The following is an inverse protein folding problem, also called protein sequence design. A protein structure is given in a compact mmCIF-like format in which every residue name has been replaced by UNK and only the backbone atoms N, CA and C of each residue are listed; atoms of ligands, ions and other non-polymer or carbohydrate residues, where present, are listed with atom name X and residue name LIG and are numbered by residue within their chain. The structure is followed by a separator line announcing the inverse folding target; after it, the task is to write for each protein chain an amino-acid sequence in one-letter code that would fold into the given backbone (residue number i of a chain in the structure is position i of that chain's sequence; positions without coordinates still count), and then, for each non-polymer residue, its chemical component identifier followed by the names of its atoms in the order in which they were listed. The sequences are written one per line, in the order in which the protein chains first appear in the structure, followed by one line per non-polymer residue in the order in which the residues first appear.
data_IF_132811141547
#
_entry.id   IF_132811141547
#
_cell.length_a   1.000
_cell.length_b   1.000
_cell.length_c   1.000
_cell.angle_alpha   90.00
_cell.angle_beta   90.00
_cell.angle_gamma   90.00
#
_symmetry.space_group_name_H-M   'P 1'
#
loop_
_entity.id
_entity.type
_entity.pdbx_description
1 polymer ?
#
# COMPACT_ATOMS: atom_id res chain seq x y z
N UNK A 1 -21.16 -10.29 -18.33
CA UNK A 1 -20.36 -10.56 -17.30
C UNK A 1 -19.87 -11.55 -16.40
N UNK A 2 -18.80 -11.23 -16.75
CA UNK A 2 -17.70 -12.13 -15.65
C UNK A 2 -16.80 -11.07 -16.07
N UNK A 3 -16.06 -10.11 -14.80
CA UNK A 3 -15.51 -9.02 -14.39
C UNK A 3 -13.96 -10.10 -13.96
N UNK A 4 -13.30 -10.03 -14.65
CA UNK A 4 -11.82 -10.75 -14.13
C UNK A 4 -10.71 -9.79 -13.94
N UNK A 5 -10.80 -10.26 -12.34
CA UNK A 5 -9.24 -9.60 -11.46
C UNK A 5 -8.39 -10.28 -12.23
N UNK A 6 -7.06 -9.57 -13.31
CA UNK A 6 -5.81 -9.55 -13.24
C UNK A 6 -5.19 -8.32 -13.41
N UNK A 7 -4.53 -7.89 -11.91
CA UNK A 7 -4.03 -6.87 -12.20
C UNK A 7 -2.05 -7.08 -11.04
N UNK A 8 -2.51 -8.21 -10.63
CA UNK A 8 -1.03 -8.34 -10.08
C UNK A 8 0.21 -9.05 -10.90
N UNK A 9 0.14 -9.25 -12.39
CA UNK A 9 1.36 -9.39 -13.54
C UNK A 9 1.53 -8.32 -13.98
N UNK A 10 0.54 -7.25 -14.29
CA UNK A 10 0.90 -6.01 -14.82
C UNK A 10 2.24 -5.08 -14.35
N UNK A 11 2.62 -5.59 -12.86
CA UNK A 11 3.61 -5.04 -11.84
C UNK A 11 4.71 -5.60 -12.36
N UNK A 12 5.06 -6.58 -13.20
CA UNK A 12 6.45 -6.97 -13.32
C UNK A 12 6.82 -5.98 -14.38
N UNK A 13 6.59 -5.44 -15.62
CA UNK A 13 7.16 -4.28 -16.47
C UNK A 13 6.32 -3.01 -16.50
N UNK A 14 5.78 -2.61 -15.15
CA UNK A 14 5.40 -1.32 -15.24
C UNK A 14 6.58 -0.55 -13.90
N UNK A 15 7.29 -0.14 -14.15
CA UNK A 15 8.43 0.51 -13.18
C UNK A 15 7.61 2.00 -12.90
N UNK A 16 6.47 1.99 -11.81
CA UNK A 16 6.01 2.84 -11.07
C UNK A 16 6.90 3.66 -10.54
N UNK A 17 7.76 4.71 -10.58
CA UNK A 17 8.93 5.43 -9.97
C UNK A 17 8.00 5.76 -8.50
N UNK A 18 8.39 5.52 -7.13
CA UNK A 18 8.39 6.18 -6.69
C UNK A 18 9.45 6.35 -6.10
N UNK A 19 9.68 7.64 -6.34
CA UNK A 19 10.87 8.50 -6.04
C UNK A 19 10.16 10.07 -6.29
N UNK A 20 10.07 10.14 -5.03
CA UNK A 20 9.55 11.83 -4.67
C UNK A 20 9.35 11.98 -3.21
N UNK A 21 10.14 12.51 -2.46
CA UNK A 21 11.32 13.44 -2.60
C UNK A 21 12.46 13.33 -1.16
N UNK A 22 13.66 13.45 -1.80
CA UNK A 22 14.48 13.71 -0.97
C UNK A 22 15.84 14.91 -1.58
N UNK A 23 15.84 15.97 -1.35
CA UNK A 23 16.61 16.95 -2.13
C UNK A 23 17.57 17.04 -0.49
N UNK A 24 18.88 16.39 -0.82
CA UNK A 24 19.95 16.87 0.34
C UNK A 24 20.32 17.96 0.30
N UNK A 25 20.74 18.75 1.33
CA UNK A 25 21.30 19.47 1.63
C UNK A 25 22.29 19.54 3.22
N UNK A 26 23.50 19.36 3.00
CA UNK A 26 24.66 18.60 4.05
C UNK A 26 25.15 19.97 4.41
N UNK A 27 24.80 20.46 5.69
CA UNK A 27 26.00 20.81 6.37
C UNK A 27 26.18 21.02 7.70
N UNK A 28 27.06 20.41 8.49
CA UNK A 28 27.39 20.60 9.73
C UNK A 28 27.38 19.81 10.66
N UNK A 29 28.16 18.75 10.99
CA UNK A 29 27.67 18.13 12.83
C UNK A 29 29.14 19.24 13.60
N UNK A 30 28.74 19.56 14.52
CA UNK A 30 29.44 19.11 15.73
C UNK A 30 28.93 19.37 17.61
N UNK A 31 29.03 18.27 18.38
CA UNK A 31 29.16 18.52 19.48
C UNK A 31 27.99 18.82 20.65
N UNK A 32 27.97 18.22 21.86
CA UNK A 32 28.46 17.15 22.49
C UNK A 32 27.28 16.21 23.31
N UNK A 33 27.52 15.35 24.14
CA UNK A 33 26.75 14.53 24.76
C UNK A 33 26.99 15.40 26.41
N UNK A 34 25.99 15.01 27.09
CA UNK A 34 26.13 13.77 28.55
C UNK A 34 24.65 14.25 29.25
N UNK A 35 23.46 13.26 30.05
CA UNK A 35 23.79 12.37 30.58
C UNK A 35 22.65 11.97 30.70
N UNK A 36 22.31 10.53 30.88
CA UNK A 36 21.88 8.88 31.51
C UNK A 36 19.74 9.59 32.06
N UNK A 37 18.52 8.48 31.67
CA UNK A 37 19.22 7.40 31.71
C UNK A 37 17.48 6.89 31.11
N UNK A 38 17.97 6.02 30.72
CA UNK A 38 16.93 4.63 30.68
C UNK A 38 16.53 4.25 28.89
N UNK A 39 16.44 2.74 28.62
CA UNK A 39 16.13 1.49 28.02
C UNK A 39 16.65 1.53 26.52
N UNK A 40 17.49 0.30 26.39
CA UNK A 40 17.87 0.25 24.80
C UNK A 40 17.33 -0.42 23.68
N UNK A 41 16.93 0.39 23.16
CA UNK A 41 16.06 -0.87 21.80
C UNK A 41 16.15 0.49 20.95
N UNK A 42 17.09 1.91 20.92
CA UNK A 42 16.78 3.13 19.35
C UNK A 42 18.21 3.22 18.93
N UNK A 43 19.12 2.68 18.51
CA UNK A 43 20.39 2.83 18.30
C UNK A 43 20.71 2.06 17.08
N UNK A 44 20.16 1.54 16.67
CA UNK A 44 20.86 0.51 15.39
C UNK A 44 19.98 1.31 14.11
N UNK A 45 18.92 1.67 14.06
CA UNK A 45 18.06 2.25 12.85
C UNK A 45 18.33 3.05 12.29
N UNK A 46 19.62 4.34 12.64
CA UNK A 46 19.45 5.64 12.20
C UNK A 46 21.25 5.48 11.17
N UNK A 47 21.97 4.85 11.63
CA UNK A 47 22.80 4.36 11.05
C UNK A 47 22.64 3.39 9.40
N UNK A 48 21.79 2.25 9.82
CA UNK A 48 21.22 1.70 8.57
C UNK A 48 20.67 2.68 7.65
N UNK A 49 19.95 3.40 7.72
CA UNK A 49 19.22 4.27 6.88
C UNK A 49 19.72 5.35 6.02
N UNK A 50 21.24 5.86 6.31
CA UNK A 50 22.36 6.67 6.11
C UNK A 50 23.19 5.41 4.56
N UNK A 51 23.43 4.87 5.35
CA UNK A 51 24.40 3.42 4.18
C UNK A 51 23.17 3.24 2.80
N UNK A 52 22.22 2.82 3.73
CA UNK A 52 20.99 2.57 2.59
C UNK A 52 20.21 3.47 1.69
N UNK A 53 20.03 4.62 1.94
CA UNK A 53 20.12 5.87 1.32
C UNK A 53 21.41 5.71 0.00
N UNK A 54 22.17 5.54 1.21
CA UNK A 54 23.90 5.87 -0.12
C UNK A 54 23.66 4.93 -0.85
N UNK A 55 23.37 3.95 -0.46
CA UNK A 55 23.22 2.18 -1.55
C UNK A 55 21.88 2.50 -2.56
N UNK A 56 20.80 3.17 -2.12
CA UNK A 56 19.82 3.66 -2.88
C UNK A 56 20.30 4.62 -3.97
N UNK A 57 21.04 5.65 -3.63
CA UNK A 57 21.70 6.64 -4.80
C UNK A 57 22.66 6.19 -5.89
N UNK A 58 23.61 5.21 -4.97
CA UNK A 58 24.41 4.30 -5.86
C UNK A 58 23.84 3.41 -7.00
N UNK A 59 22.54 2.49 -6.35
CA UNK A 59 22.00 1.71 -7.09
C UNK A 59 21.08 2.30 -7.99
N UNK A 60 20.12 3.53 -7.67
CA UNK A 60 19.30 4.62 -8.86
C UNK A 60 20.57 5.18 -9.71
N UNK A 61 21.75 5.18 -9.67
CA UNK A 61 22.75 6.02 -10.35
C UNK A 61 22.93 4.37 -11.36
N UNK A 62 22.90 3.27 -11.41
CA UNK A 62 22.75 1.56 -11.91
C UNK A 62 21.45 1.40 -11.64
N UNK A 63 20.58 2.16 -12.56
CA UNK A 63 19.52 1.86 -13.46
C UNK A 63 20.00 1.73 -14.82
N UNK A 64 20.77 0.33 -15.34
CA UNK A 64 21.07 0.39 -16.25
C UNK A 64 19.75 0.00 -17.36
N UNK A 65 19.96 1.06 -17.87
CA UNK A 65 18.45 1.13 -18.84
C UNK A 65 18.28 -0.16 -19.39
N UNK A 66 17.52 -0.76 -19.12
CA UNK A 66 16.40 -2.17 -19.39
C UNK A 66 15.67 -1.83 -20.72
N UNK A 67 15.97 -0.76 -21.32
CA UNK A 67 15.49 -0.44 -22.43
C UNK A 67 16.25 -0.85 -23.79
N UNK A 68 17.05 -2.22 -23.39
CA UNK A 68 17.62 -2.92 -23.99
C UNK A 68 16.46 -3.79 -24.58
N UNK A 69 15.53 -3.51 -24.34
CA UNK A 69 14.66 -4.06 -25.49
C UNK A 69 14.61 -4.55 -26.98
N UNK A 70 15.77 -3.37 -27.08
CA UNK A 70 16.53 -3.85 -28.82
C UNK A 70 17.40 -4.66 -28.82
N UNK A 71 17.94 -5.00 -27.70
CA UNK A 71 19.45 -6.17 -27.50
C UNK A 71 18.25 -7.75 -27.37
N UNK A 72 17.28 -7.74 -26.92
CA UNK A 72 16.76 -9.06 -27.31
C UNK A 72 16.28 -9.64 -28.44
N UNK A 73 15.99 -8.17 -29.14
CA UNK A 73 15.93 -8.48 -30.60
C UNK A 73 16.74 -8.61 -31.52
N UNK A 74 17.88 -8.39 -31.55
CA UNK A 74 19.28 -8.14 -31.51
C UNK A 74 19.55 -9.61 -32.52
N UNK A 75 19.81 -9.49 -34.10
CA UNK A 75 19.72 -10.43 -34.70
C UNK A 75 18.88 -11.40 -35.28
N UNK A 76 17.82 -10.83 -34.64
CA UNK A 76 16.54 -11.19 -35.95
C UNK A 76 15.79 -10.34 -36.53
N UNK A 77 14.90 -11.06 -37.64
CA UNK A 77 13.95 -9.69 -38.88
C UNK A 77 12.56 -10.37 -37.95
N UNK A 78 11.98 -9.18 -37.03
CA UNK A 78 10.78 -9.52 -36.21
C UNK A 78 9.41 -9.85 -37.14
N UNK A 79 9.54 -9.72 -38.89
CA UNK A 79 8.50 -10.15 -39.82
C UNK A 79 8.76 -11.38 -39.93
N UNK A 80 10.00 -12.18 -39.62
CA UNK A 80 9.74 -13.58 -39.85
C UNK A 80 8.92 -14.32 -38.79
N UNK A 81 8.95 -13.67 -38.01
CA UNK A 81 7.99 -14.50 -36.70
C UNK A 81 6.78 -13.84 -36.60
N UNK A 82 6.27 -13.14 -36.46
CA UNK A 82 5.17 -12.46 -37.01
C UNK A 82 4.31 -11.67 -38.03
N UNK A 83 3.18 -11.99 -38.34
CA UNK A 83 2.09 -12.04 -38.86
C UNK A 83 0.98 -10.81 -38.34
N UNK A 84 0.99 -9.60 -38.81
CA UNK A 84 0.48 -8.74 -38.14
C UNK A 84 -1.24 -8.75 -38.49
N UNK A 85 -1.78 -8.46 -37.35
CA UNK A 85 -3.14 -8.66 -37.65
C UNK A 85 -3.46 -6.88 -37.93
N UNK A 86 -4.58 -6.48 -37.32
CA UNK A 86 -4.73 -5.14 -37.29
C UNK A 86 -4.47 -4.30 -36.13
N UNK A 87 -3.86 -3.44 -36.72
CA UNK A 87 -2.99 -2.62 -35.39
C UNK A 87 -2.83 -0.85 -35.84
N UNK A 88 -4.04 -0.72 -37.48
CA UNK A 88 -4.10 1.15 -37.58
C UNK A 88 -5.41 1.29 -37.27
N UNK A 89 -6.40 2.13 -36.31
CA UNK A 89 -7.54 2.76 -36.20
C UNK A 89 -7.72 1.33 -35.75
N UNK A 90 -7.57 1.19 -34.17
CA UNK A 90 -7.76 1.00 -33.16
C UNK A 90 -8.81 2.11 -31.94
N UNK A 91 -10.22 1.71 -32.12
CA UNK A 91 -10.93 2.81 -31.03
C UNK A 91 -10.09 2.32 -29.66
N UNK A 92 -9.92 2.97 -28.69
CA UNK A 92 -9.57 3.01 -27.59
C UNK A 92 -10.59 4.39 -26.93
N UNK A 93 -10.97 3.64 -25.22
CA UNK A 93 -11.66 4.15 -24.59
C UNK A 93 -10.91 4.53 -23.16
N UNK A 94 -10.66 5.99 -23.03
CA UNK A 94 -10.10 6.48 -21.88
C UNK A 94 -11.07 6.91 -21.05
N UNK A 95 -10.98 6.00 -20.20
CA UNK A 95 -11.54 6.97 -18.22
C UNK A 95 -11.71 7.78 -17.98
N UNK A 96 -12.44 8.65 -17.85
CA UNK A 96 -12.74 10.19 -17.36
C UNK A 96 -12.00 9.99 -15.84
N UNK A 97 -10.92 11.12 -15.55
CA UNK A 97 -10.42 10.21 -14.11
C UNK A 97 -11.47 11.77 -13.08
N UNK A 98 -12.17 11.16 -12.39
CA UNK A 98 -12.99 12.14 -11.42
C UNK A 98 -11.91 11.96 -9.59
N UNK A 99 -11.88 13.02 -9.31
CA UNK A 99 -10.94 12.44 -7.93
C UNK A 99 -12.68 13.15 -6.60
N UNK A 100 -12.53 12.33 -6.14
CA UNK A 100 -13.59 12.67 -4.70
C UNK A 100 -12.86 13.55 -3.40
N UNK A 101 -13.94 13.96 -3.25
CA UNK A 101 -13.55 14.88 -1.82
C UNK A 101 -13.05 13.83 -0.99
N UNK A 102 -14.33 12.73 -0.37
CA UNK A 102 -13.13 11.48 0.73
C UNK A 102 -12.22 11.02 -0.13
N UNK A 103 -11.92 10.94 -1.19
CA UNK A 103 -10.60 10.68 -1.81
C UNK A 103 -9.51 11.37 -0.92
N UNK A 104 -9.64 12.60 -1.38
CA UNK A 104 -8.72 13.87 -0.59
C UNK A 104 -8.64 13.74 0.65
N UNK A 105 -9.82 13.78 1.63
CA UNK A 105 -10.12 13.60 3.16
C UNK A 105 -9.23 12.38 3.03
N UNK A 106 -9.59 10.65 2.93
CA UNK A 106 -8.71 10.25 3.24
C UNK A 106 -7.37 10.40 3.29
N UNK A 107 -6.43 11.11 2.18
CA UNK A 107 -5.46 11.07 1.80
C UNK A 107 -4.71 12.38 2.84
N UNK A 108 -5.84 13.44 2.87
CA UNK A 108 -4.68 14.23 4.30
C UNK A 108 -4.96 13.78 5.62
N UNK A 109 -6.29 12.99 5.79
CA UNK A 109 -6.10 12.35 6.85
C UNK A 109 -4.61 11.46 7.28
N UNK A 110 -4.11 11.07 6.51
CA UNK A 110 -2.75 10.24 6.24
C UNK A 110 -1.72 11.11 6.80
N UNK A 111 -1.77 12.59 5.91
CA UNK A 111 -0.55 13.59 6.92
C UNK A 111 -0.89 13.90 8.21
N UNK A 112 -2.13 14.14 8.72
CA UNK A 112 -2.60 13.98 10.28
C UNK A 112 -2.27 13.13 11.03
N UNK A 113 -2.43 11.80 10.65
CA UNK A 113 -1.73 10.99 11.66
C UNK A 113 -0.55 10.84 11.86
N UNK A 114 0.32 11.26 10.65
CA UNK A 114 2.06 11.35 10.87
C UNK A 114 2.48 12.31 11.82
N UNK A 115 1.71 13.27 12.27
CA UNK A 115 1.75 14.07 13.38
C UNK A 115 2.21 13.11 14.56
N UNK A 116 1.37 12.12 14.78
CA UNK A 116 1.15 11.08 15.97
C UNK A 116 0.09 11.21 16.57
N UNK A 117 -0.43 10.84 17.89
CA UNK A 117 -1.36 10.96 18.57
C UNK A 117 -0.74 11.91 19.68
N UNK A 118 -1.53 12.70 20.03
CA UNK A 118 -1.24 13.65 21.22
C UNK A 118 -2.18 13.75 22.24
N UNK A 119 -2.01 13.60 23.49
CA UNK A 119 -2.92 14.19 24.71
C UNK A 119 -3.12 15.20 24.64
N UNK A 120 -5.10 15.02 24.14
CA UNK A 120 -5.86 16.40 24.67
C UNK A 120 -5.40 17.00 26.05
N UNK A 121 -5.26 18.31 25.77
CA UNK A 121 -5.40 19.21 27.60
C UNK A 121 -6.15 20.06 27.69
N UNK A 122 -6.76 20.28 26.62
CA UNK A 122 -7.52 21.58 26.43
C UNK A 122 -8.56 21.38 26.71
N UNK A 123 -9.71 20.28 26.64
CA UNK A 123 -10.94 19.40 27.02
C UNK A 123 -10.92 18.20 27.65
N UNK A 124 -11.55 18.54 28.76
CA UNK A 124 -11.48 16.82 29.53
C UNK A 124 -13.06 15.65 29.22
N UNK A 125 -13.68 16.39 27.87
CA UNK A 125 -14.62 15.67 27.70
C UNK A 125 -14.61 14.33 26.10
N UNK A 126 -15.08 13.69 26.39
CA UNK A 126 -14.50 12.40 25.40
C UNK A 126 -15.71 13.14 23.77
N UNK A 127 -15.08 13.28 22.85
CA UNK A 127 -15.73 13.28 21.31
C UNK A 127 -16.18 12.30 20.73
N UNK A 128 -16.08 12.09 19.57
CA UNK A 128 -16.15 11.05 18.05
C UNK A 128 -14.39 11.51 17.91
N UNK A 129 -14.38 10.25 17.08
CA UNK A 129 -12.58 10.45 16.71
C UNK A 129 -11.40 10.61 17.56
N UNK A 130 -11.89 10.73 18.71
CA UNK A 130 -10.81 10.64 20.12
C UNK A 130 -10.30 9.01 20.17
N UNK A 131 -9.09 9.42 20.87
CA UNK A 131 -8.66 7.99 20.64
C UNK A 131 -8.03 8.05 22.54
N UNK A 132 -9.16 7.15 23.79
CA UNK A 132 -9.53 7.08 24.93
C UNK A 132 -8.37 6.05 25.29
N UNK A 133 -7.94 6.58 26.33
CA UNK A 133 -7.03 5.19 27.10
C UNK A 133 -8.23 5.30 28.80
N UNK A 134 -8.71 3.74 28.18
CA UNK A 134 -9.78 3.38 29.22
C UNK A 134 -9.20 2.05 29.75
N UNK A 135 -10.16 1.95 31.58
CA UNK A 135 -10.19 1.18 32.06
C UNK A 135 -11.81 0.20 32.11
N UNK A 136 -11.90 -1.20 32.08
CA UNK A 136 -13.16 -1.44 31.76
C UNK A 136 -13.35 -3.28 32.70
N UNK A 137 -14.67 -3.55 33.07
CA UNK A 137 -15.22 -4.30 33.93
C UNK A 137 -16.22 -4.55 33.68
N UNK A 138 -16.16 -5.53 32.52
CA UNK A 138 -17.97 -6.05 31.93
C UNK A 138 -18.66 -7.25 33.05
N UNK A 139 -19.77 -7.11 33.01
CA UNK A 139 -20.67 -8.41 34.14
C UNK A 139 -21.90 -8.27 33.11
N UNK A 140 -22.12 -9.47 33.91
CA UNK A 140 -23.50 -10.07 32.82
C UNK A 140 -24.40 -9.48 33.95
N UNK A 141 -25.59 -8.94 33.17
CA UNK A 141 -26.56 -8.31 33.86
C UNK A 141 -27.35 -9.62 34.63
N UNK A 142 -27.73 -10.47 34.29
CA UNK A 142 -28.94 -11.81 34.57
C UNK A 142 -28.00 -12.28 35.81
N UNK A 143 -26.70 -12.62 35.87
CA UNK A 143 -26.00 -12.86 37.01
C UNK A 143 -24.71 -12.22 37.63
N UNK A 144 -24.86 -10.89 37.26
CA UNK A 144 -23.75 -10.07 38.00
C UNK A 144 -22.48 -10.57 38.01
N UNK A 145 -21.45 -11.41 37.57
CA UNK A 145 -20.58 -12.09 37.45
C UNK A 145 -20.00 -11.79 36.10
N UNK A 146 -18.78 -11.26 36.40
CA UNK A 146 -17.42 -11.21 35.16
C UNK A 146 -17.60 -12.34 34.41
N UNK A 147 -17.26 -11.94 32.91
CA UNK A 147 -16.61 -12.96 32.26
C UNK A 147 -15.55 -12.70 31.40
N UNK A 148 -15.06 -14.01 31.12
CA UNK A 148 -13.56 -13.95 30.27
C UNK A 148 -13.39 -12.95 29.02
N UNK A 149 -12.36 -11.99 28.55
CA UNK A 149 -12.38 -11.32 27.88
C UNK A 149 -13.40 -9.59 28.20
N UNK A 150 -14.21 -9.65 28.90
CA UNK A 150 -14.87 -8.67 30.03
C UNK A 150 -13.97 -7.44 30.83
N UNK A 151 -12.85 -7.60 31.10
CA UNK A 151 -11.93 -6.60 32.12
C UNK A 151 -10.78 -6.36 31.28
N UNK A 152 -10.57 -5.07 31.35
CA UNK A 152 -8.87 -4.90 30.53
C UNK A 152 -8.25 -3.67 31.52
N UNK A 153 -7.64 -3.42 31.08
CA UNK A 153 -6.70 -1.87 31.85
C UNK A 153 -5.78 -1.41 30.83
N UNK A 154 -5.66 0.14 31.06
CA UNK A 154 -5.27 0.63 29.79
C UNK A 154 -5.01 0.32 28.56
N UNK A 155 -6.26 0.45 28.11
CA UNK A 155 -6.40 0.15 26.62
C UNK A 155 -6.96 1.05 25.90
N UNK A 156 -6.35 1.86 24.56
CA UNK A 156 -6.32 2.90 23.53
C UNK A 156 -7.86 2.34 22.97
N UNK A 157 -8.71 3.13 22.73
CA UNK A 157 -9.92 2.85 22.01
C UNK A 157 -9.98 4.10 21.22
N UNK A 158 -10.02 3.82 19.76
CA UNK A 158 -10.79 5.28 18.97
C UNK A 158 -11.88 4.72 19.05
N UNK A 159 -12.89 5.99 19.40
CA UNK A 159 -14.08 6.31 19.26
C UNK A 159 -14.76 6.57 17.57
N UNK A 160 -15.87 5.32 17.27
CA UNK A 160 -15.70 5.61 16.20
C UNK A 160 -14.97 4.21 15.26
N UNK A 161 -14.36 3.52 16.06
CA UNK A 161 -13.56 2.78 14.71
C UNK A 161 -14.39 1.42 14.77
N UNK A 162 -15.34 0.50 15.59
CA UNK A 162 -16.17 -0.38 15.66
C UNK A 162 -15.24 -1.48 15.77
N UNK A 163 -14.57 -1.13 16.55
CA UNK A 163 -13.47 -2.44 16.92
C UNK A 163 -14.14 -3.13 18.82
N UNK A 164 -14.71 -2.57 19.25
CA UNK A 164 -15.77 -2.55 20.03
C UNK A 164 -17.03 -2.79 19.76
N UNK A 165 -17.69 -3.85 20.26
CA UNK A 165 -19.19 -4.30 20.85
C UNK A 165 -20.08 -2.92 20.61
N UNK A 166 -21.22 -3.19 19.16
CA UNK A 166 -21.94 -1.87 18.45
C UNK A 166 -22.53 -1.56 19.97
N UNK A 167 -22.70 0.14 19.91
CA UNK A 167 -23.29 0.72 21.09
C UNK A 167 -22.45 1.34 22.19
N UNK A 168 -20.56 -0.01 22.38
CA UNK A 168 -20.16 0.79 23.16
C UNK A 168 -19.23 1.89 23.13
N UNK A 169 -18.75 2.14 21.95
CA UNK A 169 -17.68 3.33 22.01
C UNK A 169 -18.53 4.46 21.70
N UNK A 170 -20.27 4.77 21.67
CA UNK A 170 -21.17 5.90 21.56
C UNK A 170 -21.28 6.27 22.80
N UNK A 171 -21.35 5.30 23.86
CA UNK A 171 -21.70 5.57 25.41
C UNK A 171 -20.37 6.32 25.91
N UNK A 172 -19.54 6.56 25.26
CA UNK A 172 -18.58 6.83 25.97
C UNK A 172 -18.05 8.62 25.73
N UNK A 173 -18.78 8.94 24.62
CA UNK A 173 -18.71 10.43 23.83
C UNK A 173 -19.52 11.25 25.34
N UNK A 174 -19.23 12.42 25.53
CA UNK A 174 -19.68 13.35 26.45
C UNK A 174 -18.99 13.00 28.64
N UNK A 175 -18.55 11.70 28.54
CA UNK A 175 -18.23 11.74 29.70
C UNK A 175 -16.60 11.91 29.98
N UNK A 176 -16.43 12.00 31.09
CA UNK A 176 -14.79 12.82 31.51
C UNK A 176 -13.76 12.30 31.74
N UNK A 177 -12.91 12.51 31.62
CA UNK A 177 -11.63 12.13 32.15
C UNK A 177 -10.85 11.97 33.71
N UNK A 178 -10.84 10.84 34.08
CA UNK A 178 -11.15 10.83 35.72
C UNK A 178 -12.33 9.85 36.45
N UNK A 179 -13.18 10.30 34.98
CA UNK A 179 -14.57 10.29 35.50
C UNK A 179 -15.20 7.91 35.48
N UNK A 180 -15.22 7.76 36.43
CA UNK A 180 -15.87 5.92 36.31
C UNK A 180 -17.50 5.94 36.43
N UNK A 181 -18.22 5.50 35.05
CA UNK A 181 -19.32 5.39 34.87
C UNK A 181 -19.78 4.00 34.85
N UNK A 182 -21.01 3.57 34.57
CA UNK A 182 -21.52 2.62 33.80
C UNK A 182 -21.96 2.51 32.41
N UNK A 183 -21.85 1.42 31.54
CA UNK A 183 -22.41 1.52 30.37
C UNK A 183 -23.46 0.17 29.86
N UNK A 184 -24.22 0.29 30.01
CA UNK A 184 -25.46 -0.98 29.14
C UNK A 184 -25.57 -1.21 27.57
N UNK A 185 -24.74 -3.03 27.97
CA UNK A 185 -24.55 -3.41 26.26
C UNK A 185 -25.31 -4.50 26.03
N UNK A 186 -26.11 -4.66 24.74
CA UNK A 186 -26.21 -5.98 24.45
C UNK A 186 -25.53 -6.55 23.51
N UNK A 187 -25.04 -8.01 23.78
CA UNK A 187 -24.38 -8.20 22.32
C UNK A 187 -25.10 -9.08 21.69
N UNK A 188 -24.70 -8.30 20.17
CA UNK A 188 -25.10 -9.32 19.01
C UNK A 188 -25.82 -10.63 19.08
N UNK A 189 -26.83 -11.12 18.68
CA UNK A 189 -27.55 -12.21 18.57
C UNK A 189 -26.62 -13.72 17.81
N UNK A 190 -25.99 -12.97 17.17
CA UNK A 190 -24.52 -13.80 15.83
C UNK A 190 -23.28 -13.83 16.84
N UNK A 191 -23.23 -12.84 17.78
CA UNK A 191 -21.61 -13.16 18.54
C UNK A 191 -20.89 -14.30 18.54
N UNK A 192 -19.72 -14.29 18.35
CA UNK A 192 -19.34 -15.98 18.27
C UNK A 192 -18.90 -16.70 19.60
N UNK A 193 -19.26 -15.74 20.72
CA UNK A 193 -19.38 -16.63 21.68
C UNK A 193 -20.98 -16.91 22.41
N UNK A 194 -21.12 -17.89 22.21
CA UNK A 194 -22.57 -18.23 22.78
C UNK A 194 -22.46 -17.93 24.08
N UNK A 195 -22.27 -17.92 25.06
CA UNK A 195 -22.50 -17.03 26.38
C UNK A 195 -22.76 -16.00 26.67
N UNK A 196 -22.14 -15.32 25.48
CA UNK A 196 -22.55 -13.62 25.32
C UNK A 196 -23.19 -13.27 24.26
N UNK A 197 -23.98 -14.35 23.64
CA UNK A 197 -24.28 -13.56 22.43
C UNK A 197 -26.27 -13.54 22.72
N UNK A 198 -26.37 -12.60 22.30
CA UNK A 198 -27.97 -11.88 22.73
C UNK A 198 -28.18 -11.38 24.38
N UNK A 199 -27.15 -11.72 24.79
CA UNK A 199 -27.09 -10.98 26.43
C UNK A 199 -26.86 -9.80 27.03
N UNK A 200 -27.17 -9.46 27.78
CA UNK A 200 -27.11 -8.06 28.44
C UNK A 200 -26.10 -7.72 29.27
N UNK A 201 -25.24 -6.85 29.23
CA UNK A 201 -24.08 -6.60 30.43
C UNK A 201 -23.81 -5.09 30.07
N UNK A 202 -23.22 -4.63 31.84
CA UNK A 202 -23.27 -3.69 32.43
C UNK A 202 -21.25 -3.79 32.50
N UNK A 203 -20.98 -2.54 31.97
CA UNK A 203 -19.37 -2.43 31.95
C UNK A 203 -19.25 -1.40 32.54
N UNK A 204 -18.50 -1.33 33.39
CA UNK A 204 -18.15 -0.28 34.91
C UNK A 204 -16.70 0.29 33.59
N UNK A 205 -16.53 1.52 33.34
CA UNK A 205 -15.13 2.13 32.91
C UNK A 205 -15.14 3.47 33.28
N UNK A 206 -13.57 3.59 33.62
CA UNK A 206 -12.71 4.67 33.79
C UNK A 206 -12.72 5.10 32.45
N UNK A 207 -12.38 6.41 32.47
CA UNK A 207 -11.84 7.12 31.09
C UNK A 207 -10.13 7.36 32.04
N UNK A 208 -9.13 7.05 31.36
CA UNK A 208 -7.72 7.65 31.52
C UNK A 208 -7.28 9.00 31.37
N UNK A 209 -7.18 8.99 29.71
CA UNK A 209 -6.96 10.21 29.23
C UNK A 209 -7.31 10.20 28.08
N UNK A 210 -7.62 11.44 27.06
CA UNK A 210 -7.91 11.76 25.93
C UNK A 210 -6.74 11.87 24.88
N UNK A 211 -6.69 11.56 23.56
CA UNK A 211 -5.65 11.78 22.62
C UNK A 211 -6.21 11.78 21.34
N UNK A 212 -5.92 12.90 20.70
CA UNK A 212 -6.16 12.76 19.08
C UNK A 212 -4.98 13.30 18.59
N UNK A 213 -4.73 13.09 17.22
CA UNK A 213 -4.29 13.08 16.10
C UNK A 213 -4.53 15.20 16.01
N UNK A 214 -3.45 16.02 16.08
CA UNK A 214 -3.58 17.22 15.85
C UNK A 214 -4.16 18.00 14.34
N UNK A 215 -4.78 18.70 14.11
CA UNK A 215 -5.30 19.39 13.30
C UNK A 215 -3.66 19.37 12.49
N UNK A 216 -4.12 19.39 11.07
CA UNK A 216 -3.42 20.18 10.24
C UNK A 216 -3.48 21.56 10.03
N UNK A 217 -2.12 22.28 10.72
CA UNK A 217 -2.03 23.62 10.43
C UNK A 217 -1.24 24.30 9.47
N UNK A 218 -1.11 24.96 8.87
CA UNK A 218 0.05 26.03 7.63
C UNK A 218 1.45 25.60 8.19
N UNK A 219 1.84 25.87 10.22
CA UNK A 219 2.96 25.29 10.71
C UNK A 219 3.28 23.62 10.34
N UNK A 220 2.65 23.21 10.85
CA UNK A 220 3.12 21.80 10.38
C UNK A 220 3.37 21.54 8.35
N UNK A 221 2.18 21.48 8.56
CA UNK A 221 2.20 21.76 6.80
C UNK A 221 3.41 22.00 5.87
N UNK A 222 3.93 23.24 6.21
CA UNK A 222 5.17 23.90 5.83
C UNK A 222 6.54 22.78 6.51
N UNK A 223 6.49 21.75 7.21
CA UNK A 223 7.81 20.99 7.97
C UNK A 223 7.48 19.68 7.25
N UNK A 224 6.49 19.17 5.90
CA UNK A 224 6.43 18.18 4.93
C UNK A 224 7.49 18.40 4.14
N UNK A 225 8.00 19.80 3.95
CA UNK A 225 9.03 19.90 3.02
C UNK A 225 8.32 19.58 1.39
N UNK A 226 7.02 20.06 1.12
CA UNK A 226 6.54 19.75 -0.29
C UNK A 226 6.42 20.81 -1.10
N UNK A 227 7.43 20.86 -2.38
CA UNK A 227 7.44 21.75 -2.88
C UNK A 227 6.26 22.60 -2.92
N UNK A 228 6.12 24.42 -3.24
CA UNK A 228 4.91 25.27 -2.86
C UNK A 228 3.52 25.00 -2.21
N UNK A 229 3.91 24.42 -1.13
CA UNK A 229 2.76 23.98 -0.36
C UNK A 229 3.05 23.81 0.94
N UNK A 230 2.09 24.90 1.55
CA UNK A 230 2.41 25.76 2.71
C UNK A 230 1.29 25.90 3.62
N UNK A 231 0.29 25.94 3.02
CA UNK A 231 -1.68 25.85 3.27
C UNK A 231 -2.28 24.83 3.24
N UNK A 232 -2.65 24.30 4.28
CA UNK A 232 -4.16 23.62 4.28
C UNK A 232 -4.58 23.05 2.86
N UNK A 233 -5.28 24.64 2.29
CA UNK A 233 -5.68 24.55 0.68
C UNK A 233 -4.50 24.30 -0.62
N UNK A 234 -3.39 24.33 0.03
CA UNK A 234 -2.53 24.06 -0.92
C UNK A 234 -2.35 22.52 -1.15
N UNK A 235 -2.16 21.75 -0.07
CA UNK A 235 -2.28 20.39 0.18
C UNK A 235 -3.52 19.81 -0.43
N UNK A 236 -4.16 20.36 0.15
CA UNK A 236 -5.61 19.52 -0.67
C UNK A 236 -5.68 19.57 -2.01
N UNK A 237 -4.99 20.72 -3.22
CA UNK A 237 -4.82 21.09 -4.28
C UNK A 237 -3.61 20.13 -4.68
N UNK A 238 -2.75 20.26 -3.84
CA UNK A 238 -1.47 19.15 -4.18
C UNK A 238 -1.98 17.76 -4.56
N UNK A 239 -2.70 17.59 -3.13
CA UNK A 239 -3.03 15.83 -2.93
C UNK A 239 -4.30 15.11 -4.34
N UNK A 240 -5.26 16.28 -4.26
CA UNK A 240 -5.98 15.95 -5.77
C UNK A 240 -5.21 15.75 -6.44
N UNK A 241 -4.22 16.52 -7.38
CA UNK A 241 -2.99 16.74 -8.23
C UNK A 241 -2.91 15.25 -8.55
N UNK A 242 -1.95 14.80 -6.71
CA UNK A 242 -1.73 13.62 -6.91
C UNK A 242 -2.01 12.61 -7.33
N UNK A 243 -3.45 12.26 -6.49
CA UNK A 243 -4.55 10.99 -6.40
C UNK A 243 -5.07 10.99 -8.57
N UNK A 244 -5.04 12.44 -8.97
CA UNK A 244 -5.67 12.06 -10.33
C UNK A 244 -4.27 11.50 -11.58
N UNK A 245 -3.08 12.15 -11.24
CA UNK A 245 -1.99 12.05 -11.67
C UNK A 245 -1.85 10.65 -11.37
N UNK A 246 -1.91 10.30 -10.28
CA UNK A 246 -1.37 8.79 -10.32
C UNK A 246 -3.09 7.50 -11.44
N UNK A 247 -4.49 7.85 -10.64
CA UNK A 247 -5.25 7.07 -11.81
C UNK A 247 -5.04 7.66 -13.06
N UNK A 248 -5.00 8.55 -13.81
CA UNK A 248 -4.25 9.02 -15.16
C UNK A 248 -3.15 7.58 -15.52
N UNK A 249 -2.29 7.42 -14.85
CA UNK A 249 -1.24 6.64 -15.00
C UNK A 249 -1.73 5.52 -14.71
N UNK A 250 -2.47 4.93 -14.27
CA UNK A 250 -2.93 3.71 -14.14
C UNK A 250 -4.27 3.25 -14.79
N UNK A 251 -4.65 4.26 -15.46
CA UNK A 251 -5.81 3.96 -16.13
C UNK A 251 -5.17 3.87 -17.72
N UNK A 252 -4.26 5.05 -17.86
CA UNK A 252 -2.99 5.02 -19.51
C UNK A 252 -2.51 3.26 -19.23
N UNK A 253 -1.98 3.01 -18.24
CA UNK A 253 -1.64 1.69 -18.31
C UNK A 253 -2.63 0.37 -18.37
N UNK A 254 -3.73 0.70 -17.51
CA UNK A 254 -4.35 -0.63 -18.28
C UNK A 254 -4.76 -0.32 -19.53
N UNK A 255 -4.58 0.28 -20.06
CA UNK A 255 -5.76 0.90 -21.54
C UNK A 255 -4.14 0.32 -22.81
N UNK A 256 -2.51 0.51 -21.94
CA UNK A 256 -1.98 0.02 -22.66
C UNK A 256 -1.92 -1.52 -22.88
N UNK A 257 -2.23 -1.91 -21.83
CA UNK A 257 -1.86 -3.34 -21.72
C UNK A 257 -3.04 -4.12 -22.29
N UNK A 258 -4.22 -3.35 -22.27
CA UNK A 258 -5.64 -3.69 -22.88
C UNK A 258 -5.28 -3.98 -24.89
N UNK A 259 -4.92 -3.19 -25.23
CA UNK A 259 -4.19 -2.38 -26.64
C UNK A 259 -2.80 -3.32 -27.13
N UNK A 260 -2.34 -3.47 -26.06
CA UNK A 260 -0.80 -4.81 -25.97
C UNK A 260 -1.64 -6.14 -26.36
N UNK A 261 -2.75 -6.64 -25.91
CA UNK A 261 -3.58 -8.06 -25.57
C UNK A 261 -4.57 -8.04 -26.71
N UNK A 262 -4.96 -6.70 -27.15
CA UNK A 262 -6.01 -6.88 -28.43
C UNK A 262 -5.19 -7.02 -30.35
N UNK A 263 -4.03 -6.09 -29.72
CA UNK A 263 -3.01 -6.59 -30.64
C UNK A 263 -2.49 -7.64 -30.99
N UNK A 264 -2.16 -8.27 -29.70
CA UNK A 264 -1.21 -9.92 -29.21
C UNK A 264 -2.26 -10.61 -30.31
N UNK A 265 -3.92 -10.82 -29.67
CA UNK A 265 -4.59 -11.55 -30.26
C UNK A 265 -5.00 -11.60 -32.08
N UNK A 266 -4.54 -10.60 -32.35
CA UNK A 266 -4.91 -9.94 -34.17
C UNK A 266 -3.93 -10.49 -34.71
N UNK A 267 -2.44 -11.14 -33.68
CA UNK A 267 -1.64 -11.11 -34.86
C UNK A 267 -1.44 -13.07 -34.83
N UNK A 268 -0.69 -13.49 -35.39
CA UNK A 268 -0.06 -14.80 -35.35
C UNK A 268 1.62 -15.03 -35.76
N UNK A 269 1.17 -15.64 -34.29
CA UNK A 269 3.25 -15.81 -34.01
C UNK A 269 3.62 -17.29 -34.69
N UNK A 270 4.98 -17.43 -35.05
CA UNK A 270 5.87 -18.85 -35.09
C UNK A 270 6.36 -18.79 -34.17
N UNK A 271 7.40 -20.23 -33.89
CA UNK A 271 7.99 -20.23 -33.31
C UNK A 271 9.29 -19.77 -33.62
N UNK A 272 9.70 -18.90 -31.88
CA UNK A 272 10.60 -17.85 -31.83
C UNK A 272 12.00 -18.72 -31.37
N UNK A 273 13.01 -18.35 -31.60
CA UNK A 273 14.53 -18.75 -31.57
C UNK A 273 14.63 -18.96 -29.94
N UNK A 274 14.90 -19.94 -29.49
CA UNK A 274 15.33 -20.64 -28.27
C UNK A 274 15.94 -19.56 -27.41
N UNK A 275 17.41 -19.28 -27.73
CA UNK A 275 18.20 -18.30 -27.26
C UNK A 275 17.38 -17.44 -27.21
N UNK A 276 16.53 -16.13 -27.71
CA UNK A 276 15.67 -15.26 -27.17
C UNK A 276 14.90 -15.62 -26.38
N UNK A 277 14.35 -16.62 -26.13
CA UNK A 277 13.09 -17.12 -24.55
C UNK A 277 14.01 -16.66 -24.02
N UNK A 278 15.18 -17.75 -24.11
CA UNK A 278 15.94 -18.16 -22.75
C UNK A 278 16.04 -16.70 -22.28
N UNK A 279 17.17 -15.35 -22.81
CA UNK A 279 16.75 -14.40 -22.69
C UNK A 279 16.45 -13.68 -21.52
N UNK A 280 14.61 -13.67 -22.06
CA UNK A 280 13.37 -13.35 -21.68
C UNK A 280 13.41 -14.18 -20.28
N UNK A 281 13.74 -15.38 -20.24
CA UNK A 281 13.56 -16.23 -18.70
C UNK A 281 14.26 -15.83 -17.94
N UNK A 282 15.61 -15.39 -18.15
CA UNK A 282 16.48 -15.04 -17.20
C UNK A 282 16.14 -13.10 -16.94
N UNK A 283 15.38 -12.71 -17.83
CA UNK A 283 15.01 -11.19 -17.29
C UNK A 283 13.82 -11.35 -16.19
N UNK A 284 12.99 -12.37 -16.54
CA UNK A 284 11.94 -12.45 -15.65
C UNK A 284 12.40 -12.68 -14.29
N UNK A 285 13.36 -13.63 -14.06
CA UNK A 285 13.91 -14.07 -13.09
C UNK A 285 14.73 -13.03 -11.93
N UNK A 286 15.37 -12.43 -12.92
CA UNK A 286 16.07 -10.76 -12.57
C UNK A 286 14.59 -9.91 -12.15
N UNK A 287 13.70 -10.00 -12.58
CA UNK A 287 12.76 -8.81 -12.39
C UNK A 287 11.80 -9.59 -10.77
N UNK A 288 12.17 -10.71 -10.83
CA UNK A 288 11.32 -11.42 -9.40
C UNK A 288 12.06 -11.18 -8.21
N UNK A 289 13.55 -11.45 -8.75
CA UNK A 289 14.55 -11.39 -7.28
C UNK A 289 14.45 -9.79 -6.72
N UNK A 290 14.52 -8.68 -7.77
CA UNK A 290 14.53 -7.34 -7.30
C UNK A 290 13.15 -7.15 -6.89
N UNK A 291 11.71 -7.82 -7.47
CA UNK A 291 10.60 -7.09 -6.54
C UNK A 291 10.57 -7.96 -5.26
N UNK A 292 11.32 -8.81 -4.75
CA UNK A 292 11.30 -9.59 -3.79
C UNK A 292 12.23 -8.82 -2.94
N UNK A 293 13.10 -8.47 -3.30
CA UNK A 293 14.68 -7.53 -2.56
C UNK A 293 13.38 -6.54 -2.15
N UNK A 294 12.92 -5.24 -3.02
CA UNK A 294 11.94 -4.41 -2.41
C UNK A 294 10.66 -4.67 -1.65
N UNK A 295 9.89 -5.37 -1.70
CA UNK A 295 9.20 -6.00 -0.86
C UNK A 295 9.43 -6.47 0.51
N UNK A 296 10.99 -6.83 0.58
CA UNK A 296 11.97 -7.50 2.34
C UNK A 296 12.00 -5.99 2.74
N UNK A 297 12.51 -5.36 1.49
CA UNK A 297 12.68 -3.57 2.05
C UNK A 297 12.26 -3.09 2.88
N UNK A 298 10.47 -2.98 2.73
CA UNK A 298 9.65 -2.44 2.95
C UNK A 298 8.73 -3.24 4.01
N UNK A 299 8.44 -4.37 4.19
CA UNK A 299 7.54 -5.32 4.25
C UNK A 299 8.09 -5.91 5.48
N UNK A 300 9.48 -6.22 5.20
CA UNK A 300 10.38 -6.68 6.49
C UNK A 300 10.06 -8.75 6.36
N UNK A 301 9.10 -8.66 5.44
CA UNK A 301 8.76 -10.17 4.66
C UNK A 301 9.26 -10.54 3.51
N UNK A 302 9.99 -11.98 4.09
CA UNK A 302 11.06 -12.51 2.87
C UNK A 302 10.08 -13.98 2.02
N UNK A 303 10.61 -14.10 1.32
CA UNK A 303 9.76 -15.08 0.14
C UNK A 303 10.76 -15.31 -0.37
N UNK A 304 10.91 -16.73 -0.59
CA UNK A 304 11.23 -17.23 -2.03
C UNK A 304 10.35 -16.62 -3.14
N UNK A 305 11.49 -16.99 -4.23
CA UNK A 305 10.95 -16.77 -5.42
C UNK A 305 10.13 -17.92 -5.90
N UNK A 306 10.32 -19.48 -5.64
CA UNK A 306 9.25 -20.02 -5.65
C UNK A 306 7.78 -19.70 -4.94
N UNK A 307 8.07 -19.43 -4.11
CA UNK A 307 6.82 -18.83 -3.29
C UNK A 307 5.64 -17.78 -4.27
N UNK A 308 6.34 -17.40 -4.29
CA UNK A 308 6.24 -16.25 -5.29
C UNK A 308 5.49 -16.22 -6.75
N UNK A 309 6.24 -17.16 -7.35
CA UNK A 309 5.68 -17.48 -8.91
C UNK A 309 4.99 -18.85 -8.59
N UNK A 310 4.53 -19.50 -7.48
CA UNK A 310 3.78 -20.45 -7.28
C UNK A 310 2.46 -19.40 -6.73
N UNK A 311 2.39 -18.51 -6.36
CA UNK A 311 1.09 -17.64 -5.80
C UNK A 311 0.51 -16.79 -7.20
N UNK A 312 1.51 -16.49 -8.36
CA UNK A 312 1.64 -16.15 -9.77
C UNK A 312 0.60 -17.10 -10.17
N UNK A 313 1.20 -18.38 -10.04
CA UNK A 313 0.90 -19.61 -10.90
C UNK A 313 -0.99 -20.11 -10.73
N UNK A 314 -0.80 -19.83 -9.49
CA UNK A 314 -2.71 -20.19 -8.55
C UNK A 314 -3.27 -18.99 -9.26
N UNK A 315 -2.89 -17.86 -9.08
CA UNK A 315 -3.83 -16.50 -9.59
C UNK A 315 -4.18 -16.81 -11.02
N UNK A 316 -3.72 -17.39 -11.87
CA UNK A 316 -3.74 -17.34 -13.77
C UNK A 316 -4.52 -19.09 -14.01
N UNK A 317 -4.57 -19.80 -12.52
CA UNK A 317 -4.92 -21.38 -13.03
C UNK A 317 -4.10 -22.04 -13.57
N UNK A 318 -2.69 -21.63 -14.09
CA UNK A 318 -1.75 -22.22 -14.06
C UNK A 318 -1.24 -23.70 -14.09
N UNK A 319 -1.17 -24.50 -14.55
CA UNK A 319 -1.07 -26.00 -14.28
C UNK A 319 0.81 -26.33 -14.86
N UNK A 320 1.50 -26.40 -13.84
CA UNK A 320 3.10 -26.86 -14.18
C UNK A 320 3.79 -26.81 -13.30
N UNK A 321 5.34 -26.66 -13.56
CA UNK A 321 6.26 -26.45 -12.77
C UNK A 321 6.53 -24.53 -12.97
N UNK A 322 7.47 -24.26 -12.04
CA UNK A 322 7.64 -22.31 -11.80
C UNK A 322 8.31 -22.30 -13.12
N UNK A 323 9.26 -23.12 -13.77
CA UNK A 323 9.69 -23.29 -14.93
C UNK A 323 9.07 -23.00 -16.01
N UNK A 324 8.13 -24.09 -16.37
CA UNK A 324 6.70 -23.63 -17.26
C UNK A 324 6.45 -22.49 -17.85
N UNK A 325 5.96 -22.14 -16.09
CA UNK A 325 4.98 -20.61 -16.30
C UNK A 325 6.13 -19.60 -16.81
N UNK A 326 7.35 -19.62 -16.40
CA UNK A 326 8.53 -18.91 -16.08
C UNK A 326 8.45 -18.82 -17.98
N UNK A 327 8.60 -20.08 -18.41
CA UNK A 327 8.69 -19.98 -20.33
C UNK A 327 7.61 -19.70 -20.93
N UNK A 328 6.51 -19.98 -20.25
CA UNK A 328 5.02 -19.36 -21.27
C UNK A 328 5.25 -17.66 -20.86
N UNK A 329 5.89 -17.36 -19.96
CA UNK A 329 5.86 -15.67 -19.30
C UNK A 329 6.74 -15.31 -20.48
N UNK A 330 8.01 -15.54 -20.72
CA UNK A 330 8.96 -15.37 -22.02
C UNK A 330 7.97 -15.11 -23.20
N UNK A 331 7.63 -16.43 -23.73
CA UNK A 331 7.07 -16.60 -24.62
C UNK A 331 6.01 -15.23 -24.99
N UNK A 332 5.28 -15.09 -24.21
CA UNK A 332 4.66 -13.70 -24.21
C UNK A 332 4.94 -12.86 -24.70
N UNK A 333 6.07 -12.30 -23.50
CA UNK A 333 6.99 -10.67 -23.77
C UNK A 333 7.70 -11.04 -25.01
N UNK A 334 8.19 -12.10 -25.18
CA UNK A 334 9.24 -12.17 -26.84
C UNK A 334 7.96 -11.91 -28.04
N UNK A 335 6.92 -12.38 -27.79
CA UNK A 335 5.96 -12.45 -28.72
C UNK A 335 5.46 -10.96 -29.28
N UNK A 336 5.06 -10.53 -27.55
CA UNK A 336 4.92 -8.55 -27.60
C UNK A 336 6.02 -7.87 -28.18
N UNK A 337 7.31 -8.18 -27.83
CA UNK A 337 8.90 -7.60 -28.20
C UNK A 337 8.78 -7.69 -30.17
N UNK A 338 8.16 -8.65 -30.83
CA UNK A 338 8.55 -8.96 -31.81
C UNK A 338 7.32 -8.49 -32.74
N UNK A 339 6.50 -8.15 -32.54
CA UNK A 339 5.10 -7.72 -32.74
C UNK A 339 5.56 -6.28 -32.97
N UNK A 340 5.27 -5.27 -31.65
CA UNK A 340 5.92 -3.99 -31.64
C UNK A 340 6.89 -3.45 -32.51
N UNK A 341 8.45 -4.46 -32.77
CA UNK A 341 9.57 -4.09 -33.55
C UNK A 341 8.24 -4.29 -34.95
N UNK A 342 7.85 -5.06 -35.78
CA UNK A 342 7.30 -5.62 -36.75
C UNK A 342 6.69 -4.39 -36.98
N UNK A 343 5.84 -3.96 -35.85
CA UNK A 343 5.17 -2.73 -36.23
C UNK A 343 5.87 -1.22 -36.44
N UNK A 344 7.16 -1.32 -35.79
CA UNK A 344 7.80 -0.20 -36.03
C UNK A 344 8.67 -0.43 -37.61
N UNK A 345 9.20 -1.67 -38.04
CA UNK A 345 9.04 -1.68 -39.33
C UNK A 345 8.61 -0.74 -40.81
N UNK A 346 7.52 -0.78 -40.09
CA UNK A 346 6.36 -0.45 -41.29
C UNK A 346 6.10 1.06 -41.83
#
# INVERSE_FOLDING_TARGET
MKKNTAVLLAALLTTTSLVGCAQNDTKNQKAASTAASASAAGASGAASNASAAASLAANAQKVEDHTQKDAYLSGIKAEDYVTLGKYKGIEVSEKEVVVSEEEIQARMEVYKQQQGLKQVKDRDTVQSGDTVNINYTGKREDTGKAFEGGTASNVDLKIGSGTFVPGFEDQLIGHKVGESFNINITFPKDYSNSELAGKKTVFAITINSISNYPELTDAYIKTLGIDKVESKKQLHDYVEKDIRTQQEKSNLSALKNDLQDQLRKSCTFKELPKDMISRYVALLHDNVTQNLQIMQMYYGSSMTEEQYLSQAMQAENFKGSTEDFLKEKAVEEADVGVMFQAIADK
#
